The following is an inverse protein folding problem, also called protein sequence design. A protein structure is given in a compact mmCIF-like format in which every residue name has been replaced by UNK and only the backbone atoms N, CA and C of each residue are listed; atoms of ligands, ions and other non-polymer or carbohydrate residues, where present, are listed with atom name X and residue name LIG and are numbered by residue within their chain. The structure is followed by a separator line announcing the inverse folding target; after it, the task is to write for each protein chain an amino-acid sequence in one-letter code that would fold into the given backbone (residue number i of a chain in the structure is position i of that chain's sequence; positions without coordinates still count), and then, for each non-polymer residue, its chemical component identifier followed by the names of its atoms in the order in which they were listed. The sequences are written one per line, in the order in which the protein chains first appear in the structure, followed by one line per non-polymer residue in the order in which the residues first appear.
data_IF_151611273851
#
_entry.id   IF_151611273851
#
_cell.length_a   1.000
_cell.length_b   1.000
_cell.length_c   1.000
_cell.angle_alpha   90.00
_cell.angle_beta   90.00
_cell.angle_gamma   90.00
#
_symmetry.space_group_name_H-M   'P 1'
#
loop_
_entity.id
_entity.type
_entity.pdbx_description
1 polymer ?
#
# COMPACT_ATOMS: atom_id res chain seq x y z
N UNK A 1 -73.55 14.99 7.66
CA UNK A 1 -72.67 13.66 7.39
C UNK A 1 -71.49 14.30 6.89
N UNK A 2 -70.53 14.80 7.37
CA UNK A 2 -68.98 14.81 6.82
C UNK A 2 -67.97 13.56 6.73
N UNK A 3 -67.82 12.92 5.27
CA UNK A 3 -66.57 12.06 5.40
C UNK A 3 -65.31 12.84 5.71
N UNK A 4 -64.61 12.08 7.12
CA UNK A 4 -63.13 12.42 6.85
C UNK A 4 -62.38 11.33 6.28
N UNK A 5 -61.58 11.75 5.13
CA UNK A 5 -60.58 10.72 4.82
C UNK A 5 -59.65 10.72 5.54
N UNK A 6 -58.62 10.30 5.97
CA UNK A 6 -57.46 9.73 6.64
C UNK A 6 -56.48 9.76 5.95
N UNK A 7 -55.79 10.36 5.38
CA UNK A 7 -54.23 10.39 4.74
C UNK A 7 -53.22 9.63 5.06
N UNK A 8 -53.28 8.56 4.67
CA UNK A 8 -52.19 7.38 5.52
C UNK A 8 -51.08 7.77 5.26
N UNK A 9 -50.14 8.57 5.98
CA UNK A 9 -48.79 9.05 5.69
C UNK A 9 -47.80 7.50 5.83
N UNK A 10 -47.24 7.45 4.74
CA UNK A 10 -46.39 6.47 4.50
C UNK A 10 -45.19 7.09 5.12
N UNK A 11 -44.57 6.54 6.05
CA UNK A 11 -43.59 6.24 7.24
C UNK A 11 -42.75 5.92 6.27
N UNK A 12 -41.44 6.56 5.60
CA UNK A 12 -40.14 6.08 5.43
C UNK A 12 -39.61 4.91 6.38
N UNK A 13 -39.19 4.13 5.53
CA UNK A 13 -38.59 2.71 6.30
C UNK A 13 -36.62 3.68 6.66
N UNK A 14 -36.83 3.41 7.96
CA UNK A 14 -35.73 3.78 8.34
C UNK A 14 -34.79 2.87 8.05
N UNK A 15 -33.43 3.58 7.43
CA UNK A 15 -31.82 2.99 7.34
C UNK A 15 -31.90 2.81 7.99
N UNK A 16 -31.39 0.90 8.01
CA UNK A 16 -30.74 0.31 8.78
C UNK A 16 -28.90 0.42 8.82
N UNK A 17 -28.56 1.41 8.10
CA UNK A 17 -27.56 2.07 8.37
C UNK A 17 -27.56 3.30 9.10
N UNK A 18 -27.02 3.49 10.11
CA UNK A 18 -26.84 5.14 10.50
C UNK A 18 -25.77 5.52 9.44
N UNK A 19 -26.53 6.71 9.14
CA UNK A 19 -26.22 7.90 8.29
C UNK A 19 -24.66 8.46 8.67
N UNK A 20 -23.71 8.10 7.86
CA UNK A 20 -22.55 8.18 8.03
C UNK A 20 -21.56 9.25 7.36
N UNK A 21 -22.28 10.35 7.45
CA UNK A 21 -22.48 11.74 6.96
C UNK A 21 -21.40 12.45 8.31
N UNK A 22 -20.23 12.32 7.96
CA UNK A 22 -19.45 13.67 9.08
C UNK A 22 -20.54 15.25 9.21
N UNK A 23 -20.74 14.80 10.44
CA UNK A 23 -21.12 16.21 10.77
C UNK A 23 -19.58 17.39 10.09
N UNK A 24 -20.22 18.92 9.66
CA UNK A 24 -19.32 19.46 9.11
C UNK A 24 -18.12 19.88 10.25
N UNK A 25 -16.38 19.66 9.39
CA UNK A 25 -15.65 19.92 9.83
C UNK A 25 -15.44 21.10 9.24
N UNK A 26 -15.46 22.51 10.53
CA UNK A 26 -15.01 23.78 10.26
C UNK A 26 -13.36 23.79 10.03
N UNK A 27 -12.90 24.12 8.52
CA UNK A 27 -11.58 23.87 8.16
C UNK A 27 -10.52 25.23 8.95
N UNK A 28 -9.89 24.20 10.07
CA UNK A 28 -8.72 25.18 10.54
C UNK A 28 -8.05 26.10 9.26
N UNK A 29 -7.71 27.37 9.51
CA UNK A 29 -6.96 28.02 8.20
C UNK A 29 -5.57 27.35 8.15
N UNK A 30 -5.27 27.34 7.06
CA UNK A 30 -4.11 26.30 6.80
C UNK A 30 -3.11 26.89 7.20
N UNK A 31 -2.34 26.45 8.05
CA UNK A 31 -0.54 26.89 8.18
C UNK A 31 -0.31 26.52 7.16
N UNK A 32 0.95 27.02 6.53
CA UNK A 32 1.63 27.20 5.07
C UNK A 32 2.72 25.69 5.92
N UNK A 33 1.99 24.75 5.15
CA UNK A 33 2.91 23.64 5.35
C UNK A 33 4.32 23.44 4.71
N UNK A 34 5.43 23.67 5.55
CA UNK A 34 6.73 23.85 4.85
C UNK A 34 7.11 22.55 4.19
N UNK A 35 6.62 21.32 4.80
CA UNK A 35 6.87 20.04 4.48
C UNK A 35 5.95 19.79 3.31
N UNK A 36 5.16 20.34 2.69
CA UNK A 36 4.83 20.19 1.06
C UNK A 36 5.21 21.00 0.13
N UNK A 37 6.42 21.45 0.29
CA UNK A 37 6.81 22.71 -0.60
C UNK A 37 8.15 21.71 -0.73
N UNK A 38 8.68 21.27 0.05
CA UNK A 38 9.78 19.96 -0.11
C UNK A 38 9.56 18.99 -0.68
N UNK A 39 7.75 18.76 -0.52
CA UNK A 39 7.97 17.51 -1.65
C UNK A 39 7.52 17.99 -2.92
N UNK A 40 7.09 18.85 -3.11
CA UNK A 40 7.39 19.46 -4.35
C UNK A 40 8.59 19.81 -5.57
N UNK A 41 9.92 19.52 -4.43
CA UNK A 41 11.10 19.48 -5.19
C UNK A 41 11.85 18.15 -5.00
N UNK A 42 11.25 17.32 -5.42
CA UNK A 42 11.94 15.87 -5.30
C UNK A 42 12.35 15.80 -6.70
N UNK A 43 13.68 15.18 -7.10
CA UNK A 43 13.53 14.73 -8.65
C UNK A 43 12.81 13.33 -8.80
N UNK A 44 12.06 13.16 -10.15
CA UNK A 44 11.58 12.03 -10.27
C UNK A 44 12.77 10.78 -10.84
N UNK A 45 13.29 9.51 -10.03
CA UNK A 45 13.76 9.10 -10.65
C UNK A 45 13.02 7.49 -11.15
N UNK A 46 13.94 7.25 -12.67
CA UNK A 46 13.14 6.09 -12.92
C UNK A 46 14.38 5.45 -12.49
N UNK A 47 13.95 3.99 -11.76
CA UNK A 47 15.02 2.90 -11.27
C UNK A 47 15.83 2.71 -12.44
N UNK A 48 16.97 2.74 -12.19
CA UNK A 48 18.16 2.30 -13.81
C UNK A 48 18.17 0.65 -13.12
N UNK A 49 18.08 -0.19 -13.71
CA UNK A 49 18.24 -1.66 -13.99
C UNK A 49 19.28 -1.76 -14.81
N UNK A 50 20.61 -1.91 -13.26
CA UNK A 50 21.95 -2.05 -14.46
C UNK A 50 22.37 -3.23 -15.04
N UNK A 51 22.57 -2.99 -16.17
CA UNK A 51 22.79 -3.32 -17.12
C UNK A 51 23.19 -5.62 -16.50
N UNK A 52 24.15 -5.47 -15.56
CA UNK A 52 24.44 -6.41 -14.96
C UNK A 52 22.99 -7.40 -14.02
N UNK A 53 22.30 -6.39 -14.07
CA UNK A 53 20.77 -7.39 -13.64
C UNK A 53 19.79 -7.90 -14.90
N UNK A 54 19.98 -6.81 -15.50
CA UNK A 54 19.27 -7.62 -17.30
C UNK A 54 20.19 -9.01 -17.56
N UNK A 55 20.84 -9.32 -17.33
CA UNK A 55 21.24 -10.55 -17.82
C UNK A 55 20.80 -12.14 -16.68
N UNK A 56 20.79 -11.51 -15.26
CA UNK A 56 20.10 -12.11 -14.27
C UNK A 56 18.55 -12.49 -14.45
N UNK A 57 17.88 -12.22 -14.88
CA UNK A 57 16.36 -11.57 -15.52
C UNK A 57 15.74 -13.08 -16.03
N UNK A 58 16.26 -13.84 -16.70
CA UNK A 58 15.86 -15.23 -17.40
C UNK A 58 14.17 -15.09 -17.45
N UNK A 59 13.54 -16.02 -17.13
CA UNK A 59 12.29 -16.01 -17.15
C UNK A 59 11.35 -15.50 -16.03
N UNK A 60 12.00 -14.20 -15.15
CA UNK A 60 11.02 -13.90 -14.48
C UNK A 60 10.21 -12.72 -14.97
N UNK A 61 9.03 -13.21 -14.44
CA UNK A 61 7.75 -11.99 -14.64
C UNK A 61 7.73 -11.08 -13.49
N UNK A 62 7.36 -9.92 -13.93
CA UNK A 62 6.41 -8.69 -12.86
C UNK A 62 4.81 -9.17 -13.55
N UNK A 63 3.71 -8.89 -12.40
CA UNK A 63 2.36 -8.64 -12.68
C UNK A 63 2.00 -8.23 -11.91
N UNK A 64 0.71 -7.03 -12.01
CA UNK A 64 0.27 -5.88 -11.22
C UNK A 64 -1.67 -7.25 -11.43
N UNK A 65 -1.38 -7.63 -9.85
CA UNK A 65 -2.74 -8.72 -10.13
C UNK A 65 -3.69 -7.01 -9.08
N UNK A 66 -5.45 -7.58 -9.67
CA UNK A 66 -6.84 -6.93 -8.99
C UNK A 66 -7.65 -7.79 -9.68
N UNK A 67 -8.98 -6.99 -8.39
CA UNK A 67 -9.72 -8.22 -8.50
C UNK A 67 -10.57 -8.13 -9.65
N UNK A 68 -10.08 -7.16 -10.82
CA UNK A 68 -10.61 -7.22 -11.83
C UNK A 68 -10.00 -8.01 -13.39
N UNK A 69 -8.59 -8.67 -12.92
CA UNK A 69 -7.50 -9.36 -13.53
C UNK A 69 -7.28 -10.62 -12.86
N UNK A 70 -7.62 -11.09 -11.95
CA UNK A 70 -6.73 -12.13 -11.44
C UNK A 70 -6.90 -13.51 -11.57
N UNK A 71 -8.27 -13.45 -12.07
CA UNK A 71 -8.57 -15.07 -12.79
C UNK A 71 -8.18 -15.15 -13.91
N UNK A 72 -7.06 -14.07 -14.65
CA UNK A 72 -6.36 -14.52 -16.04
C UNK A 72 -5.01 -14.98 -15.46
N UNK A 73 -4.66 -15.00 -14.30
CA UNK A 73 -3.62 -15.59 -14.50
C UNK A 73 -4.06 -16.76 -12.88
N UNK A 74 -4.88 -17.52 -13.12
CA UNK A 74 -5.05 -18.89 -12.41
C UNK A 74 -4.70 -18.52 -11.22
N UNK A 75 -3.75 -19.85 -10.07
CA UNK A 75 -3.70 -19.64 -9.10
C UNK A 75 -2.61 -18.46 -8.87
N UNK A 76 -1.77 -17.61 -9.33
CA UNK A 76 -1.36 -16.47 -8.80
C UNK A 76 -1.69 -15.25 -7.29
N UNK A 77 -2.53 -15.29 -7.23
CA UNK A 77 -3.28 -14.76 -6.25
C UNK A 77 -2.87 -15.40 -5.27
N UNK A 78 -3.59 -16.80 -5.53
CA UNK A 78 -3.76 -17.44 -4.21
C UNK A 78 -2.20 -17.60 -3.92
N UNK A 79 -1.20 -17.77 -4.44
CA UNK A 79 0.19 -18.10 -4.25
C UNK A 79 0.63 -17.31 -3.60
N UNK A 80 0.28 -15.68 -4.15
CA UNK A 80 1.05 -14.54 -3.25
C UNK A 80 0.35 -14.71 -1.63
N UNK A 81 -0.78 -14.81 -1.34
CA UNK A 81 -1.45 -15.02 -0.16
C UNK A 81 -0.91 -15.74 0.75
N UNK A 82 -0.48 -16.91 0.01
CA UNK A 82 -0.17 -18.19 1.03
C UNK A 82 1.69 -17.51 0.38
N UNK A 83 2.54 -17.23 0.13
CA UNK A 83 3.75 -16.61 0.41
C UNK A 83 4.10 -15.66 1.31
N UNK A 84 2.90 -14.77 1.46
CA UNK A 84 3.00 -13.69 1.92
C UNK A 84 2.44 -14.42 4.02
N UNK A 85 1.86 -15.27 4.08
CA UNK A 85 1.88 -16.10 5.06
C UNK A 85 2.64 -16.76 5.53
N UNK A 86 3.46 -17.35 5.00
CA UNK A 86 4.78 -18.29 4.90
C UNK A 86 6.34 -17.26 5.30
N UNK A 87 6.28 -15.72 5.13
CA UNK A 87 7.10 -14.69 5.70
C UNK A 87 6.91 -14.09 6.69
N UNK A 88 5.40 -13.16 6.66
CA UNK A 88 4.79 -13.16 8.02
C UNK A 88 4.52 -13.07 8.96
N UNK A 89 3.64 -14.23 9.24
CA UNK A 89 3.32 -15.56 9.96
C UNK A 89 4.80 -16.57 10.34
N UNK A 90 4.87 -17.60 9.30
CA UNK A 90 5.61 -18.85 9.71
C UNK A 90 7.00 -17.87 10.42
N UNK A 91 7.38 -17.34 9.31
CA UNK A 91 9.12 -16.84 9.69
C UNK A 91 9.02 -15.79 10.49
N UNK A 92 8.11 -14.41 10.10
CA UNK A 92 8.56 -13.65 11.24
C UNK A 92 7.67 -13.13 12.29
N UNK A 93 6.76 -14.29 12.64
CA UNK A 93 6.07 -14.46 13.85
C UNK A 93 5.03 -13.00 13.78
N UNK A 94 4.54 -12.96 12.76
CA UNK A 94 3.50 -11.46 13.48
C UNK A 94 2.25 -12.19 13.27
N UNK A 95 1.40 -11.31 13.97
CA UNK A 95 -0.08 -12.02 14.71
C UNK A 95 -0.89 -11.46 13.79
N UNK A 96 -1.41 -12.33 12.51
CA UNK A 96 -1.85 -11.78 11.69
C UNK A 96 -2.99 -12.50 10.88
N UNK A 97 -4.26 -12.09 10.60
CA UNK A 97 -4.96 -12.98 10.34
C UNK A 97 -4.74 -14.04 8.63
N UNK A 98 -4.92 -15.04 9.11
CA UNK A 98 -5.03 -16.14 8.14
C UNK A 98 -6.03 -17.27 8.18
N UNK A 99 -6.66 -17.98 6.78
CA UNK A 99 -7.29 -18.81 6.49
C UNK A 99 -6.96 -19.54 5.52
N UNK A 100 -7.08 -20.89 5.55
CA UNK A 100 -6.58 -21.85 4.49
C UNK A 100 -5.34 -22.02 4.25
N UNK A 101 -4.14 -21.24 4.98
CA UNK A 101 -2.91 -21.69 4.65
C UNK A 101 -2.28 -19.90 3.76
N UNK A 102 -3.36 -19.23 3.76
CA UNK A 102 -3.28 -18.00 3.17
C UNK A 102 -3.26 -16.56 4.21
N UNK A 103 -2.50 -15.81 3.95
CA UNK A 103 -2.50 -14.53 4.89
C UNK A 103 -3.03 -13.25 4.15
N UNK A 104 -4.35 -12.46 4.79
CA UNK A 104 -4.81 -11.62 4.10
C UNK A 104 -5.34 -10.62 5.14
N UNK A 105 -5.96 -9.60 4.78
CA UNK A 105 -6.56 -8.98 5.83
C UNK A 105 -7.14 -7.75 5.10
N UNK A 106 -8.11 -6.80 6.52
CA UNK A 106 -9.04 -5.42 5.83
C UNK A 106 -8.84 -4.85 4.59
N UNK A 107 -7.15 -5.02 4.36
CA UNK A 107 -6.93 -3.94 3.28
C UNK A 107 -6.60 -4.62 1.89
N UNK A 108 -7.01 -6.01 1.72
CA UNK A 108 -6.99 -6.92 0.88
C UNK A 108 -8.43 -6.45 0.20
N UNK A 109 -8.57 -5.13 -0.24
CA UNK A 109 -9.69 -4.65 -1.39
C UNK A 109 -9.95 -4.88 -2.45
N UNK A 110 -10.69 -4.75 -3.48
CA UNK A 110 -11.15 -4.13 -4.84
C UNK A 110 -10.45 -3.35 -5.24
N UNK A 111 -10.26 -2.03 -4.18
CA UNK A 111 -8.74 -1.11 -4.53
C UNK A 111 -7.70 -1.64 -4.70
N UNK A 112 -7.15 -2.15 -3.70
CA UNK A 112 -5.88 -2.68 -3.72
C UNK A 112 -5.24 -3.29 -5.30
N UNK A 113 -4.20 -3.36 -5.24
CA UNK A 113 -3.16 -3.92 -6.55
C UNK A 113 -2.00 -4.40 -5.86
N UNK A 114 -1.94 -5.78 -6.56
CA UNK A 114 -1.14 -6.53 -6.03
C UNK A 114 0.16 -6.82 -6.73
N UNK A 115 1.25 -6.36 -6.74
CA UNK A 115 2.46 -6.42 -7.59
C UNK A 115 2.93 -8.01 -7.21
N UNK A 116 3.78 -8.53 -8.30
CA UNK A 116 3.73 -9.90 -7.67
C UNK A 116 5.87 -10.10 -8.83
N UNK A 117 6.58 -10.48 -8.07
CA UNK A 117 7.54 -10.97 -8.88
C UNK A 117 7.55 -12.12 -9.12
N UNK A 118 7.67 -12.97 -9.75
CA UNK A 118 7.27 -14.70 -10.40
C UNK A 118 8.45 -15.14 -11.56
N UNK A 119 8.30 -16.47 -10.91
CA UNK A 119 8.83 -17.42 -12.07
C UNK A 119 8.23 -18.88 -11.98
N UNK A 120 7.89 -19.11 -13.10
CA UNK A 120 7.31 -20.78 -13.35
C UNK A 120 6.48 -20.70 -12.01
N UNK A 121 5.47 -19.74 -11.74
CA UNK A 121 4.35 -19.75 -10.76
C UNK A 121 4.97 -19.34 -9.34
N UNK A 122 6.12 -20.07 -9.27
CA UNK A 122 6.65 -19.61 -8.34
C UNK A 122 6.83 -17.83 -7.55
N UNK A 123 6.31 -17.67 -6.40
CA UNK A 123 6.69 -16.20 -5.46
C UNK A 123 7.85 -15.76 -5.80
N UNK A 124 8.97 -15.11 -6.04
CA UNK A 124 9.41 -14.18 -5.37
C UNK A 124 10.21 -13.11 -4.42
N UNK A 125 9.15 -12.20 -4.84
CA UNK A 125 8.68 -10.82 -4.07
C UNK A 125 6.89 -10.69 -4.13
N UNK A 126 6.75 -9.73 -3.46
CA UNK A 126 5.18 -9.26 -3.97
C UNK A 126 5.29 -7.65 -2.92
N UNK A 127 4.19 -6.67 -2.99
CA UNK A 127 3.86 -5.29 -2.04
C UNK A 127 2.40 -5.52 -2.88
N UNK A 128 1.73 -4.81 -2.04
CA UNK A 128 0.09 -5.04 -1.90
C UNK A 128 0.43 -2.48 -2.36
N UNK A 129 -0.38 -2.12 -3.28
CA UNK A 129 -0.31 -0.84 -3.30
C UNK A 129 -1.90 -0.55 -3.59
N UNK A 130 -2.26 0.04 -2.70
CA UNK A 130 -3.50 1.17 -1.90
C UNK A 130 -3.91 2.14 -1.85
N UNK A 131 -4.57 2.90 -2.40
CA UNK A 131 -4.82 4.59 -2.72
C UNK A 131 -5.50 4.87 -1.41
N UNK A 132 -4.84 6.24 -0.91
CA UNK A 132 -4.78 6.43 0.08
C UNK A 132 -6.28 7.27 0.35
N UNK A 133 -7.44 7.27 -0.60
CA UNK A 133 -8.37 7.84 -0.86
C UNK A 133 -9.72 6.19 -0.79
N UNK A 134 -8.78 5.12 -0.61
CA UNK A 134 -9.61 3.58 -0.22
C UNK A 134 -10.24 3.96 1.05
N UNK A 135 -11.63 3.53 0.69
CA UNK A 135 -12.53 3.00 1.74
C UNK A 135 -13.27 1.56 1.76
N UNK A 136 -13.26 0.39 2.78
CA UNK A 136 -13.95 -0.08 2.69
C UNK A 136 -14.19 -0.60 4.32
N UNK A 137 -15.92 -0.46 4.46
CA UNK A 137 -16.22 -0.28 6.04
C UNK A 137 -15.89 0.86 6.70
N UNK A 138 -15.29 0.50 7.66
CA UNK A 138 -14.74 1.32 8.96
C UNK A 138 -13.40 1.93 8.29
N UNK A 139 -12.57 0.94 7.67
CA UNK A 139 -11.16 0.69 7.09
C UNK A 139 -10.76 1.97 5.75
N UNK A 140 -9.96 2.28 6.01
CA UNK A 140 -9.18 2.95 4.92
C UNK A 140 -7.65 2.30 4.35
N UNK A 141 -6.45 2.79 4.71
CA UNK A 141 -5.31 1.78 4.13
C UNK A 141 -4.51 2.33 5.76
N UNK A 142 -3.55 1.80 5.59
CA UNK A 142 -2.75 0.98 6.93
C UNK A 142 -2.51 1.78 7.80
N UNK A 143 -1.58 3.00 7.43
CA UNK A 143 -1.22 4.00 8.19
C UNK A 143 -1.88 4.91 8.44
N UNK A 144 -2.86 4.95 7.91
CA UNK A 144 -4.53 5.78 8.64
C UNK A 144 -4.88 5.23 9.64
N UNK A 145 -5.24 4.15 9.50
CA UNK A 145 -5.67 3.56 10.23
C UNK A 145 -5.17 3.22 11.67
N UNK A 146 -3.62 2.95 11.43
CA UNK A 146 -2.75 2.97 12.53
C UNK A 146 -2.78 4.69 13.28
N UNK A 147 -2.58 5.11 12.57
CA UNK A 147 -2.76 6.70 13.21
C UNK A 147 -3.88 7.43 14.21
N UNK A 148 -4.99 6.63 13.53
CA UNK A 148 -6.64 6.39 14.94
C UNK A 148 -6.46 5.79 15.82
N UNK A 149 -5.27 4.72 15.74
CA UNK A 149 -5.47 3.49 17.04
C UNK A 149 -6.28 2.75 16.62
N UNK A 150 -6.11 2.13 15.24
CA UNK A 150 -7.31 0.73 14.85
C UNK A 150 -5.68 -0.43 14.65
N UNK A 151 -4.66 -0.12 14.90
CA UNK A 151 -4.26 -1.26 14.34
C UNK A 151 -3.25 -1.32 16.38
N UNK A 152 -2.75 -2.30 16.61
CA UNK A 152 -2.21 -2.65 17.92
C UNK A 152 -1.08 -2.91 17.98
N UNK A 153 -0.60 -3.47 16.69
CA UNK A 153 1.00 -3.09 16.40
C UNK A 153 1.61 -2.17 15.96
N UNK A 154 0.86 -1.11 15.10
CA UNK A 154 1.49 0.40 14.68
C UNK A 154 1.18 1.34 16.05
N UNK A 155 2.24 2.18 16.06
CA UNK A 155 2.19 3.36 17.11
C UNK A 155 1.66 4.54 16.09
N UNK A 156 0.48 5.20 16.76
CA UNK A 156 -0.34 5.76 16.33
C UNK A 156 0.12 7.31 15.84
N UNK A 157 1.64 7.42 16.28
CA UNK A 157 2.99 8.32 15.90
C UNK A 157 3.34 7.90 15.09
N UNK A 158 3.30 7.73 13.90
CA UNK A 158 3.71 6.68 12.87
C UNK A 158 3.78 7.47 11.57
N UNK A 159 3.64 8.74 11.62
CA UNK A 159 3.76 10.02 10.68
C UNK A 159 3.86 11.30 11.48
N UNK A 160 4.54 11.79 10.92
CA UNK A 160 4.65 13.21 11.34
C UNK A 160 3.61 15.04 11.29
N UNK A 161 2.90 14.44 10.50
CA UNK A 161 1.75 14.95 9.66
C UNK A 161 0.64 13.82 9.66
N UNK A 162 -0.78 14.47 10.03
CA UNK A 162 -2.42 13.61 9.33
C UNK A 162 -2.13 12.40 8.00
N UNK A 163 -2.23 11.45 8.26
CA UNK A 163 -2.57 10.82 7.12
C UNK A 163 -3.16 11.43 6.09
N UNK A 164 -2.57 11.62 4.81
CA UNK A 164 -3.16 12.17 3.40
C UNK A 164 -4.51 10.93 2.99
N UNK A 165 -5.08 11.83 2.75
CA UNK A 165 -6.17 11.68 1.79
C UNK A 165 -6.45 12.46 0.73
N UNK A 166 -5.63 11.20 -0.61
CA UNK A 166 -5.23 12.33 -1.68
C UNK A 166 -4.96 11.25 -3.15
N UNK A 167 -5.79 11.50 -4.12
CA UNK A 167 -5.63 10.15 -5.11
C UNK A 167 -4.60 10.35 -5.90
N UNK A 168 -3.62 10.88 -5.59
CA UNK A 168 -2.22 11.18 -5.95
C UNK A 168 -1.24 10.83 -5.07
N UNK A 169 -1.37 10.13 -4.41
CA UNK A 169 -0.77 9.41 -3.09
C UNK A 169 -1.62 8.12 -2.80
N UNK A 170 -0.42 7.17 -3.00
CA UNK A 170 -0.79 5.53 -2.76
C UNK A 170 0.06 5.11 -1.56
N UNK A 171 -0.39 4.25 -1.08
CA UNK A 171 0.13 3.33 0.42
C UNK A 171 0.85 1.83 -0.38
N UNK A 172 2.07 1.94 -0.05
CA UNK A 172 2.86 0.55 -0.53
C UNK A 172 2.83 -0.07 0.96
N UNK A 173 2.15 -1.72 1.09
CA UNK A 173 2.38 -2.17 2.56
C UNK A 173 2.93 -3.79 2.04
N UNK A 174 2.63 -4.88 3.03
CA UNK A 174 2.78 -5.97 2.61
C UNK A 174 4.20 -6.71 2.00
N UNK A 175 5.04 -5.34 1.70
CA UNK A 175 6.56 -5.85 0.53
C UNK A 175 7.04 -6.75 1.60
N UNK A 176 7.86 -7.66 0.38
CA UNK A 176 8.53 -8.92 1.09
C UNK A 176 9.35 -9.66 -0.42
N UNK A 177 10.57 -9.98 -0.39
CA UNK A 177 11.02 -10.71 -1.10
C UNK A 177 11.30 -11.98 -0.44
N UNK A 178 11.31 -13.27 -0.77
CA UNK A 178 10.67 -14.78 -0.72
C UNK A 178 12.84 -14.99 -0.40
N UNK A 179 12.82 -15.46 1.03
CA UNK A 179 13.77 -16.16 1.44
C UNK A 179 14.23 -17.19 0.54
N UNK A 180 13.50 -18.17 -0.60
CA UNK A 180 14.37 -18.96 -1.21
C UNK A 180 15.26 -18.03 -2.28
N UNK A 181 14.89 -16.70 -2.48
CA UNK A 181 15.49 -16.45 -3.81
C UNK A 181 17.03 -15.87 -3.39
N UNK A 182 17.84 -16.57 -3.78
CA UNK A 182 19.48 -16.42 -3.48
C UNK A 182 20.10 -15.10 -3.98
N UNK A 183 21.01 -15.18 -3.03
CA UNK A 183 21.27 -13.83 -2.69
C UNK A 183 22.15 -12.83 -4.17
N UNK A 184 22.66 -13.54 -4.98
CA UNK A 184 22.83 -12.90 -6.33
C UNK A 184 21.76 -12.49 -7.05
N UNK A 185 20.37 -12.77 -7.09
CA UNK A 185 19.21 -12.54 -7.38
C UNK A 185 18.65 -11.66 -6.66
N UNK A 186 18.36 -11.25 -6.04
CA UNK A 186 17.72 -10.23 -4.73
C UNK A 186 18.02 -8.98 -5.13
N UNK A 187 19.35 -8.49 -5.80
CA UNK A 187 18.97 -7.43 -6.38
C UNK A 187 17.94 -7.27 -7.87
N UNK A 188 18.21 -8.26 -8.48
CA UNK A 188 17.27 -7.81 -9.52
C UNK A 188 15.84 -8.39 -9.75
N UNK A 189 15.18 -8.98 -8.19
CA UNK A 189 14.02 -9.50 -8.20
C UNK A 189 13.35 -8.29 -7.46
N UNK A 190 14.26 -7.40 -6.53
CA UNK A 190 14.18 -5.94 -5.79
C UNK A 190 13.55 -4.86 -7.24
N UNK A 191 14.81 -5.21 -8.12
CA UNK A 191 14.33 -3.93 -9.32
C UNK A 191 13.44 -4.21 -9.29
N UNK A 192 12.79 -5.03 -10.41
CA UNK A 192 11.69 -5.64 -10.84
C UNK A 192 10.28 -5.01 -10.06
N UNK A 193 10.38 -5.40 -8.58
CA UNK A 193 9.81 -5.20 -7.92
C UNK A 193 9.04 -3.88 -8.16
N UNK A 194 10.25 -3.27 -7.64
CA UNK A 194 10.31 -1.66 -7.60
C UNK A 194 9.59 -0.80 -8.69
N UNK A 195 10.18 -1.31 -9.85
CA UNK A 195 10.34 -0.77 -11.79
C UNK A 195 8.55 -1.22 -11.47
N UNK A 196 8.01 -2.07 -10.96
CA UNK A 196 6.29 -2.41 -11.70
C UNK A 196 5.67 -1.68 -10.56
N UNK A 197 6.32 -1.49 -9.61
CA UNK A 197 5.40 -0.69 -8.30
C UNK A 197 5.15 0.30 -9.06
N UNK A 198 6.42 1.11 -9.65
CA UNK A 198 6.38 2.79 -9.90
C UNK A 198 5.51 2.87 -11.54
N UNK A 199 5.69 2.09 -12.01
CA UNK A 199 4.49 1.84 -13.22
C UNK A 199 3.08 1.82 -13.00
N UNK A 200 2.79 0.48 -11.98
CA UNK A 200 1.48 0.62 -11.63
C UNK A 200 0.90 1.73 -10.91
N UNK A 201 1.94 2.46 -9.70
CA UNK A 201 1.18 4.05 -9.57
C UNK A 201 1.18 5.03 -10.39
N UNK A 202 1.92 5.02 -11.42
CA UNK A 202 1.81 6.15 -12.62
C UNK A 202 0.85 5.74 -13.64
N UNK A 203 0.62 4.30 -13.73
CA UNK A 203 -0.58 3.99 -14.51
C UNK A 203 -2.23 4.28 -13.92
N UNK A 204 -2.50 4.95 -12.73
CA UNK A 204 -3.14 5.18 -11.68
C UNK A 204 -3.41 6.37 -11.20
N UNK A 205 -2.66 7.31 -11.69
CA UNK A 205 -2.25 8.74 -11.46
C UNK A 205 -1.68 8.96 -10.22
N UNK A 206 -1.00 8.52 -9.45
CA UNK A 206 -0.23 8.65 -8.02
C UNK A 206 1.37 9.37 -8.86
N UNK A 207 1.47 10.13 -7.93
CA UNK A 207 2.83 11.42 -7.78
C UNK A 207 3.59 10.83 -6.82
N UNK A 208 3.00 9.98 -5.42
CA UNK A 208 4.49 9.73 -4.57
C UNK A 208 3.83 8.51 -4.01
N UNK A 209 4.61 7.66 -3.24
CA UNK A 209 4.08 6.16 -2.42
C UNK A 209 4.54 6.66 -1.25
N UNK A 210 3.77 6.34 -0.24
CA UNK A 210 4.06 6.57 1.54
C UNK A 210 4.29 5.02 1.84
N UNK A 211 5.13 4.42 2.45
CA UNK A 211 5.02 3.18 3.06
C UNK A 211 5.68 3.08 4.43
N UNK A 212 5.83 2.21 5.29
CA UNK A 212 6.33 1.88 6.47
C UNK A 212 7.62 0.74 5.93
N UNK A 213 8.53 0.95 6.43
CA UNK A 213 9.65 -0.25 5.70
C UNK A 213 10.54 -0.30 6.90
N UNK A 214 11.31 -1.19 7.18
CA UNK A 214 13.03 -1.39 8.08
C UNK A 214 13.74 -0.35 7.38
N UNK A 215 14.12 0.22 8.45
CA UNK A 215 15.11 1.44 8.31
C UNK A 215 16.23 1.08 7.69
N UNK A 216 17.21 0.12 7.53
CA UNK A 216 17.87 -0.94 6.62
C UNK A 216 17.76 -0.42 4.80
N UNK A 217 16.60 -0.44 4.59
CA UNK A 217 15.55 -0.16 3.10
C UNK A 217 15.90 1.53 2.46
N UNK A 218 16.59 2.10 3.24
CA UNK A 218 16.87 3.60 3.06
C UNK A 218 17.77 3.67 2.06
N UNK A 219 18.97 3.06 2.63
CA UNK A 219 20.13 2.10 1.46
C UNK A 219 19.85 1.42 0.21
N UNK A 220 19.07 0.45 0.64
CA UNK A 220 18.80 -0.15 -0.72
C UNK A 220 17.46 0.84 -1.84
N UNK A 221 17.03 1.20 -1.14
CA UNK A 221 15.90 2.02 -2.41
C UNK A 221 17.01 3.04 -2.65
N UNK A 222 18.29 3.65 -2.51
CA UNK A 222 19.19 4.79 -2.83
C UNK A 222 20.06 4.12 -4.06
N UNK A 223 20.34 2.90 -3.92
CA UNK A 223 21.10 1.90 -4.83
C UNK A 223 20.04 1.65 -5.85
N UNK A 224 18.75 1.69 -5.80
CA UNK A 224 17.66 1.85 -6.55
C UNK A 224 17.79 3.42 -7.59
N UNK A 225 18.05 4.22 -7.11
CA UNK A 225 18.16 5.69 -7.91
C UNK A 225 16.88 5.94 -7.24
N UNK A 226 16.38 5.84 -6.41
CA UNK A 226 14.78 5.88 -6.00
C UNK A 226 14.79 6.95 -4.19
N UNK A 227 14.84 8.73 -4.43
CA UNK A 227 14.77 9.47 -3.20
C UNK A 227 13.32 9.28 -2.76
N UNK A 228 14.15 8.37 -1.61
CA UNK A 228 13.04 8.66 -0.37
C UNK A 228 13.23 9.29 0.77
N UNK A 229 12.25 9.82 1.03
CA UNK A 229 12.51 10.99 2.47
C UNK A 229 11.90 10.23 3.50
N UNK A 230 12.19 10.31 4.96
CA UNK A 230 11.13 9.84 6.07
C UNK A 230 10.30 10.92 6.34
N UNK A 231 8.84 10.75 6.58
CA UNK A 231 8.09 11.00 6.89
C UNK A 231 7.07 10.51 8.38
N UNK A 232 8.29 10.08 9.11
CA UNK A 232 7.38 9.53 10.63
C UNK A 232 8.79 8.86 11.63
N UNK A 233 8.37 8.97 12.42
CA UNK A 233 9.69 8.71 13.54
C UNK A 233 10.13 7.33 13.01
N UNK A 234 11.42 6.87 13.83
CA UNK A 234 11.95 5.42 13.87
C UNK A 234 11.15 4.97 15.03
N UNK A 235 10.41 3.77 14.37
CA UNK A 235 9.25 2.87 15.32
C UNK A 235 10.62 1.19 15.90
N UNK A 236 10.07 0.84 16.71
CA UNK A 236 10.63 -0.40 16.92
C UNK A 236 8.74 -0.93 16.46
N UNK A 237 8.97 -1.84 15.97
CA UNK A 237 7.39 -2.74 15.35
C UNK A 237 8.62 -4.28 15.20
N UNK A 238 7.73 -5.12 15.84
CA UNK A 238 8.15 -6.82 16.15
C UNK A 238 9.83 -6.77 16.31
N UNK A 239 10.16 -6.16 17.28
CA UNK A 239 11.93 -6.31 17.09
C UNK A 239 12.48 -5.75 15.98
N UNK A 240 12.15 -4.71 14.70
CA UNK A 240 13.05 -4.39 13.68
C UNK A 240 12.62 -2.94 13.96
N UNK A 241 13.37 -2.22 13.64
CA UNK A 241 13.36 -1.00 13.49
C UNK A 241 12.94 -0.09 12.02
N UNK A 242 12.11 0.55 12.15
CA UNK A 242 11.60 0.67 11.00
C UNK A 242 10.90 1.99 10.95
N UNK A 243 10.38 2.69 10.03
CA UNK A 243 10.47 4.40 9.16
C UNK A 243 9.56 4.04 8.43
N UNK A 244 8.23 5.49 8.50
CA UNK A 244 7.85 5.61 7.31
C UNK A 244 8.59 7.03 6.47
N UNK A 245 8.58 6.49 4.87
CA UNK A 245 9.02 6.84 3.80
C UNK A 245 8.00 7.55 3.23
N UNK A 246 8.23 8.53 2.17
CA UNK A 246 7.28 9.15 0.74
C UNK A 246 8.65 9.08 -0.17
N UNK A 247 8.46 8.66 -1.23
CA UNK A 247 8.74 8.62 -2.31
C UNK A 247 8.35 9.23 -4.03
N UNK A 248 8.82 9.86 -4.65
CA UNK A 248 8.19 10.06 -5.80
C UNK A 248 8.19 9.37 -6.94
N UNK A 249 7.38 9.11 -7.43
CA UNK A 249 7.24 8.15 -8.33
C UNK A 249 6.21 8.45 -10.33
N UNK A 250 6.27 10.20 -9.74
CA UNK A 250 5.87 11.23 -11.22
C UNK A 250 7.35 11.18 -12.21
N UNK A 251 6.56 11.21 -13.66
CA UNK A 251 7.94 11.71 -14.50
C UNK A 251 7.83 13.12 -14.31
N UNK A 252 8.96 13.84 -13.96
CA UNK A 252 8.54 15.38 -14.34
C UNK A 252 8.98 15.12 -16.15
N UNK A 253 7.81 16.02 -16.74
CA UNK A 253 8.06 16.10 -18.23
C UNK A 253 8.96 17.62 -17.90
N UNK A 254 10.51 17.04 -18.88
CA UNK A 254 11.09 18.36 -18.62
C UNK A 254 10.48 19.31 -20.12
#
# INVERSE_FOLDING_TARGET
MKHNRDAGGVVPARSVFPDLAPAGFDQPAMAKNRTADRLRNLPAVQPRIPETVAATMGHMRRTTLSFSNMHQYGDLFVSLLKARKKIFIDRLHWSLPEAEGMEFDQYDTPLSRWIVVHEFGEILAGIRLTPTTARCGVYSYMLRDAQKGMLESIPTDVLFFKAPVNPRIWEASRVFVSSAVPAHRRLAVQSLLVDQLTRTARDHGATHVIGIVPAIWSRWLRRLDLSAVPVGPKLEIDDITTQCILFTVAKYVN
#
